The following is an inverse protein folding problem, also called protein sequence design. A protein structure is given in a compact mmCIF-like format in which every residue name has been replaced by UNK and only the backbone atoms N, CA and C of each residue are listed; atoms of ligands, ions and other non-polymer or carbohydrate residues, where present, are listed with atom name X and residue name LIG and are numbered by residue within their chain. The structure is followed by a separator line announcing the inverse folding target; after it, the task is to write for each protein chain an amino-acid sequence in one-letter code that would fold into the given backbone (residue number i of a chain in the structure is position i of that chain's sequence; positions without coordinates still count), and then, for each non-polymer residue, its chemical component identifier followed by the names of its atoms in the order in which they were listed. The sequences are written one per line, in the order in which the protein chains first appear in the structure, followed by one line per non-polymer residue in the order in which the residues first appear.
data_IF_200393207126
#
_entry.id   IF_200393207126
#
_cell.length_a   1.000
_cell.length_b   1.000
_cell.length_c   1.000
_cell.angle_alpha   90.00
_cell.angle_beta   90.00
_cell.angle_gamma   90.00
#
_symmetry.space_group_name_H-M   'P 1'
#
loop_
_entity.id
_entity.type
_entity.pdbx_description
1 polymer ?
#
# COMPACT_ATOMS: atom_id res chain seq x y z
N UNK A 1 36.84 9.26 -37.06
CA UNK A 1 35.87 9.96 -35.81
C UNK A 1 34.85 10.22 -36.63
N UNK A 2 33.71 9.88 -35.78
CA UNK A 2 32.25 9.90 -36.46
C UNK A 2 32.21 11.07 -36.24
N UNK A 3 31.24 11.98 -37.48
CA UNK A 3 30.76 12.82 -36.90
C UNK A 3 29.58 13.19 -36.31
N UNK A 4 29.12 14.24 -36.03
CA UNK A 4 27.84 15.05 -34.95
C UNK A 4 26.92 14.75 -35.80
N UNK A 5 26.92 15.00 -37.22
CA UNK A 5 25.71 14.66 -38.03
C UNK A 5 25.51 13.00 -37.92
N UNK A 6 26.33 12.09 -38.28
CA UNK A 6 25.89 10.66 -38.28
C UNK A 6 25.58 10.37 -36.65
N UNK A 7 26.00 11.01 -35.96
CA UNK A 7 25.44 10.11 -34.56
C UNK A 7 24.20 10.66 -34.38
N UNK A 8 23.87 12.02 -34.89
CA UNK A 8 22.56 12.45 -34.72
C UNK A 8 21.83 11.77 -35.60
N UNK A 9 22.37 11.38 -36.68
CA UNK A 9 20.98 10.32 -37.40
C UNK A 9 20.89 8.76 -37.21
N UNK A 10 21.89 8.15 -36.03
CA UNK A 10 22.01 7.37 -35.52
C UNK A 10 20.82 7.21 -34.62
N UNK A 11 20.97 8.27 -33.77
CA UNK A 11 20.31 8.58 -32.82
C UNK A 11 18.34 8.89 -33.02
N UNK A 12 18.85 9.12 -34.32
CA UNK A 12 17.00 9.61 -34.75
C UNK A 12 16.13 8.57 -35.26
N UNK A 13 17.26 7.17 -35.87
CA UNK A 13 16.85 6.36 -36.50
C UNK A 13 16.65 5.13 -35.26
N UNK A 14 17.35 5.29 -34.07
CA UNK A 14 17.11 4.42 -32.76
C UNK A 14 15.80 4.81 -32.12
N UNK A 15 15.31 6.06 -32.26
CA UNK A 15 14.42 6.45 -31.36
C UNK A 15 12.72 6.37 -32.24
N UNK A 16 13.05 6.64 -33.69
CA UNK A 16 11.99 5.96 -34.70
C UNK A 16 12.04 4.43 -34.99
N UNK A 17 12.93 3.93 -34.45
CA UNK A 17 12.76 2.22 -34.45
C UNK A 17 11.61 2.05 -33.15
N UNK A 18 10.37 1.46 -33.63
CA UNK A 18 9.41 1.22 -32.91
C UNK A 18 10.06 0.06 -31.94
N UNK A 19 9.59 0.06 -30.66
CA UNK A 19 10.35 -1.04 -29.50
C UNK A 19 9.62 -2.65 -30.18
N UNK A 20 10.75 -3.45 -30.24
CA UNK A 20 10.82 -4.41 -31.05
C UNK A 20 9.93 -5.58 -30.34
N UNK A 21 9.38 -5.25 -29.03
CA UNK A 21 8.62 -5.91 -28.22
C UNK A 21 7.93 -4.93 -27.28
N UNK A 22 6.76 -4.32 -27.37
CA UNK A 22 5.74 -4.06 -26.76
C UNK A 22 5.40 -4.97 -25.83
N UNK A 23 5.76 -5.13 -24.87
CA UNK A 23 4.95 -5.81 -23.29
C UNK A 23 3.27 -5.26 -23.47
N UNK A 24 2.17 -5.81 -23.92
CA UNK A 24 1.32 -5.99 -23.63
C UNK A 24 0.40 -6.02 -22.25
N UNK A 25 -0.58 -4.95 -21.92
CA UNK A 25 -0.83 -4.94 -20.30
C UNK A 25 -1.23 -6.45 -19.37
N UNK A 26 -1.52 -7.54 -20.68
CA UNK A 26 -1.90 -8.77 -19.94
C UNK A 26 -0.60 -9.19 -20.09
N UNK A 27 0.84 -9.35 -20.94
CA UNK A 27 1.83 -9.84 -20.82
C UNK A 27 2.48 -8.86 -19.29
N UNK A 28 2.31 -8.33 -18.72
CA UNK A 28 2.52 -7.70 -17.81
C UNK A 28 2.19 -8.14 -16.44
N UNK A 29 0.60 -8.48 -16.47
CA UNK A 29 0.06 -8.95 -15.34
C UNK A 29 0.66 -10.26 -15.17
N UNK A 30 0.52 -11.00 -16.03
CA UNK A 30 1.15 -12.75 -16.25
C UNK A 30 2.49 -12.73 -15.55
N UNK A 31 3.03 -11.46 -16.01
CA UNK A 31 4.35 -11.20 -15.46
C UNK A 31 4.67 -11.08 -13.84
N UNK A 32 3.82 -10.15 -13.19
CA UNK A 32 3.53 -9.91 -12.24
C UNK A 32 2.90 -11.15 -11.42
N UNK A 33 2.11 -11.82 -11.81
CA UNK A 33 1.30 -13.30 -11.32
C UNK A 33 2.29 -14.27 -11.11
N UNK A 34 2.99 -14.41 -12.18
CA UNK A 34 4.51 -15.57 -12.15
C UNK A 34 5.13 -14.97 -10.94
N UNK A 35 5.59 -14.02 -10.98
CA UNK A 35 6.92 -13.44 -9.83
C UNK A 35 6.02 -13.08 -8.51
N UNK A 36 4.57 -13.19 -8.26
CA UNK A 36 4.21 -13.41 -6.99
C UNK A 36 4.33 -14.70 -6.79
N UNK A 37 3.79 -16.15 -7.70
CA UNK A 37 3.88 -17.32 -7.47
C UNK A 37 5.25 -17.97 -7.36
N UNK A 38 6.52 -17.23 -7.83
CA UNK A 38 7.63 -17.68 -7.50
C UNK A 38 8.23 -17.25 -5.85
N UNK A 39 7.11 -16.35 -5.47
CA UNK A 39 7.27 -15.47 -3.85
C UNK A 39 8.82 -14.53 -3.78
N UNK A 40 8.67 -14.16 -4.76
CA UNK A 40 10.44 -12.76 -5.24
C UNK A 40 9.26 -11.50 -4.89
N UNK A 41 8.13 -11.43 -5.23
CA UNK A 41 7.43 -10.64 -4.46
C UNK A 41 6.09 -10.63 -4.11
N UNK A 42 5.80 -9.69 -2.61
CA UNK A 42 4.68 -9.88 -2.13
C UNK A 42 3.65 -8.80 -2.31
N UNK A 43 2.44 -8.62 -3.17
CA UNK A 43 1.64 -8.13 -3.51
C UNK A 43 0.27 -8.45 -3.06
N UNK A 44 -0.87 -7.38 -3.26
CA UNK A 44 -1.91 -7.57 -2.10
C UNK A 44 -2.74 -6.89 -3.72
N UNK A 45 -4.00 -7.39 -3.89
CA UNK A 45 -4.92 -7.14 -5.22
C UNK A 45 -6.04 -6.11 -4.29
N UNK A 46 -6.34 -5.03 -5.51
CA UNK A 46 -7.45 -4.62 -4.13
C UNK A 46 -8.80 -5.17 -4.73
N UNK A 47 -9.62 -5.04 -4.02
CA UNK A 47 -10.96 -5.80 -4.14
C UNK A 47 -11.56 -5.90 -5.34
N UNK A 48 -11.20 -5.02 -5.90
CA UNK A 48 -11.54 -4.82 -7.95
C UNK A 48 -10.47 -5.67 -8.50
N UNK A 49 -9.75 -6.37 -8.45
CA UNK A 49 -8.76 -7.07 -8.85
C UNK A 49 -8.04 -6.43 -10.09
N UNK A 50 -8.13 -5.02 -10.29
CA UNK A 50 -7.20 -4.33 -11.20
C UNK A 50 -5.81 -3.59 -10.43
N UNK A 51 -5.95 -3.39 -9.15
CA UNK A 51 -4.46 -2.77 -8.98
C UNK A 51 -3.77 -3.99 -7.66
N UNK A 52 -2.42 -3.61 -8.05
CA UNK A 52 -1.30 -3.86 -7.06
C UNK A 52 -0.96 -3.30 -6.04
N UNK A 53 -1.36 -3.32 -4.66
CA UNK A 53 -0.73 -2.94 -3.40
C UNK A 53 0.71 -3.36 -2.80
N UNK A 54 1.38 -2.74 -2.71
CA UNK A 54 2.93 -3.68 -1.62
C UNK A 54 2.14 -3.33 0.00
N UNK A 55 2.57 -4.16 0.55
CA UNK A 55 2.18 -4.50 1.90
C UNK A 55 3.11 -3.25 2.55
N UNK A 56 4.04 -2.84 2.21
CA UNK A 56 4.45 -1.04 2.65
C UNK A 56 3.80 -0.35 2.38
N UNK A 57 3.02 -0.30 1.44
CA UNK A 57 2.11 1.39 1.13
C UNK A 57 0.71 0.53 1.90
N UNK A 58 0.47 -0.30 1.93
CA UNK A 58 -0.89 -0.98 2.67
C UNK A 58 -0.62 -0.42 4.29
N UNK A 59 0.80 -0.62 4.74
CA UNK A 59 1.50 -0.46 6.44
C UNK A 59 1.14 0.97 6.60
N UNK A 60 1.65 1.78 5.41
CA UNK A 60 1.62 3.11 5.57
C UNK A 60 0.49 4.04 5.26
N UNK A 61 -0.54 3.18 4.99
CA UNK A 61 -1.86 4.07 4.32
C UNK A 61 -2.70 3.71 5.37
N UNK A 62 -2.60 2.18 6.09
CA UNK A 62 -3.31 2.12 7.59
C UNK A 62 -2.98 3.31 8.28
N UNK A 63 -1.86 3.49 8.73
CA UNK A 63 -1.22 4.41 10.04
C UNK A 63 -1.71 5.77 9.42
N UNK A 64 -1.56 6.20 8.25
CA UNK A 64 -2.54 7.96 7.77
C UNK A 64 -4.03 7.60 7.94
N UNK A 65 -4.70 6.81 7.76
CA UNK A 65 -6.03 6.48 8.03
C UNK A 65 -6.24 6.25 9.54
N UNK A 66 -5.51 5.42 9.99
CA UNK A 66 -5.61 6.27 11.64
C UNK A 66 -5.36 7.29 12.51
N UNK A 67 -4.27 8.06 12.03
CA UNK A 67 -3.84 9.33 12.03
C UNK A 67 -5.15 10.57 11.83
N UNK A 68 -5.85 10.34 11.07
CA UNK A 68 -7.15 11.15 10.21
C UNK A 68 -8.22 11.17 10.82
N UNK A 69 -8.39 9.12 11.54
CA UNK A 69 -9.49 9.18 12.70
C UNK A 69 -9.42 9.34 13.94
N UNK A 70 -8.57 10.07 14.18
CA UNK A 70 -7.80 10.88 15.89
C UNK A 70 -7.62 8.97 16.46
N UNK A 71 -6.79 8.24 15.94
CA UNK A 71 -6.61 7.42 16.41
C UNK A 71 -7.34 6.06 17.40
N UNK A 72 -8.90 6.19 16.42
CA UNK A 72 -9.68 5.04 16.70
C UNK A 72 -10.28 4.52 14.92
N UNK A 73 -10.25 3.29 14.94
CA UNK A 73 -10.95 3.38 13.15
C UNK A 73 -11.18 1.96 13.32
N UNK A 74 -12.32 1.44 12.44
CA UNK A 74 -12.86 0.13 12.65
C UNK A 74 -12.23 -0.65 11.20
N UNK A 75 -11.74 -1.59 11.19
CA UNK A 75 -11.12 -2.77 10.18
C UNK A 75 -11.91 -3.04 8.84
N UNK A 76 -12.66 -3.06 9.06
CA UNK A 76 -13.83 -2.71 8.25
C UNK A 76 -13.90 -1.79 7.18
N UNK A 77 -14.27 -0.81 8.35
CA UNK A 77 -14.94 0.38 7.48
C UNK A 77 -13.19 0.74 6.93
N UNK A 78 -12.36 0.82 7.37
CA UNK A 78 -10.95 1.28 6.84
C UNK A 78 -10.36 0.23 5.59
N UNK A 79 -10.86 -1.17 5.56
CA UNK A 79 -10.74 -1.67 4.23
C UNK A 79 -11.42 -1.41 3.22
N UNK A 80 -12.45 -1.07 3.07
CA UNK A 80 -13.60 -0.75 2.44
C UNK A 80 -13.18 0.86 1.74
N UNK A 81 -12.64 1.96 2.60
CA UNK A 81 -12.03 3.09 2.15
C UNK A 81 -10.42 2.73 1.69
N UNK A 82 -9.82 2.24 1.65
CA UNK A 82 -8.69 1.26 0.99
C UNK A 82 -8.65 0.82 0.10
N UNK A 83 -10.30 0.36 -0.61
CA UNK A 83 -10.23 -0.85 -1.33
C UNK A 83 -9.46 -2.33 -1.28
N UNK A 84 -9.56 -2.39 -0.01
CA UNK A 84 -8.52 -3.56 0.07
C UNK A 84 -9.64 -4.62 0.36
N UNK A 85 -9.56 -6.06 0.82
CA UNK A 85 -9.85 -7.25 1.08
C UNK A 85 -9.99 -6.92 2.59
N UNK A 86 -10.69 -7.01 3.45
CA UNK A 86 -10.67 -6.87 5.44
C UNK A 86 -9.89 -7.71 5.31
N UNK A 87 -9.44 -9.47 5.68
CA UNK A 87 -8.73 -10.09 5.75
C UNK A 87 -7.65 -9.80 5.41
N UNK A 88 -7.01 -9.07 4.27
CA UNK A 88 -5.65 -8.84 4.38
C UNK A 88 -5.47 -7.30 5.15
N UNK A 89 -6.43 -6.17 5.06
CA UNK A 89 -6.15 -5.31 6.19
C UNK A 89 -5.61 -6.10 7.86
N UNK A 90 -6.77 -7.00 8.12
CA UNK A 90 -6.77 -7.16 9.48
C UNK A 90 -5.55 -8.34 9.55
N UNK A 91 -5.10 -9.06 8.93
CA UNK A 91 -3.64 -9.78 8.65
C UNK A 91 -2.69 -8.44 9.13
N UNK A 92 -2.64 -7.49 8.21
CA UNK A 92 -1.25 -6.07 8.38
C UNK A 92 -1.90 -5.54 9.55
N UNK A 93 -3.26 -5.55 10.10
CA UNK A 93 -2.86 -5.22 11.74
C UNK A 93 -2.90 -5.16 12.60
N UNK A 94 -2.68 -6.91 13.05
CA UNK A 94 -2.83 -8.04 13.65
C UNK A 94 -1.12 -7.95 13.76
N UNK A 95 -0.18 -7.84 12.43
CA UNK A 95 1.25 -7.72 12.43
C UNK A 95 1.53 -6.76 12.79
N UNK A 96 1.15 -5.22 12.74
CA UNK A 96 1.49 -4.08 13.23
C UNK A 96 1.26 -3.88 14.74
N UNK A 97 0.30 -4.63 15.04
CA UNK A 97 0.11 -4.79 16.54
C UNK A 97 1.11 -5.67 16.97
N UNK A 98 1.66 -6.60 16.70
CA UNK A 98 2.36 -7.55 17.33
C UNK A 98 4.01 -6.54 17.41
N UNK A 99 4.15 -5.96 16.17
CA UNK A 99 6.06 -5.23 16.33
C UNK A 99 5.73 -3.99 17.00
N UNK A 100 4.08 -2.91 17.66
CA UNK A 100 4.22 -2.09 17.92
C UNK A 100 3.25 -1.84 18.91
N UNK A 101 3.81 -1.44 20.40
CA UNK A 101 3.00 -1.60 21.46
C UNK A 101 2.38 -0.30 21.66
N UNK A 102 2.19 0.82 20.38
CA UNK A 102 1.70 1.91 20.67
C UNK A 102 -0.22 1.58 19.68
N UNK A 103 -0.21 0.46 19.11
CA UNK A 103 -1.65 -0.20 18.52
C UNK A 103 -2.13 -1.30 19.21
N UNK A 104 -3.69 -1.31 18.96
CA UNK A 104 -4.08 -1.94 19.93
C UNK A 104 -5.49 -2.34 18.99
N UNK A 105 -5.30 -3.81 18.54
CA UNK A 105 -6.68 -4.48 17.60
C UNK A 105 -7.84 -4.64 19.02
N UNK A 106 -8.95 -4.46 19.18
CA UNK A 106 -10.04 -4.87 20.42
C UNK A 106 -11.59 -4.57 19.19
N UNK A 107 -11.99 -5.68 19.28
CA UNK A 107 -13.43 -6.27 18.46
C UNK A 107 -13.57 -5.65 16.89
N UNK A 108 -12.12 -5.76 16.22
CA UNK A 108 -11.70 -5.08 15.08
C UNK A 108 -11.60 -3.81 14.63
N UNK A 109 -11.52 -3.21 15.79
CA UNK A 109 -11.27 -1.72 16.12
C UNK A 109 -9.70 -1.47 15.96
N UNK A 110 -9.05 -0.80 15.24
CA UNK A 110 -7.25 -0.22 15.27
C UNK A 110 -7.44 0.86 16.11
N UNK A 111 -7.05 0.61 17.19
CA UNK A 111 -6.66 1.83 18.66
C UNK A 111 -5.49 2.21 18.46
N UNK A 112 -4.56 3.18 18.45
CA UNK A 112 -3.85 3.93 18.97
C UNK A 112 -3.72 4.50 20.70
N UNK A 113 -2.67 3.92 21.37
CA UNK A 113 -2.26 4.87 22.15
C UNK A 113 -2.58 6.14 22.86
N UNK A 114 -2.08 7.06 21.53
CA UNK A 114 -2.42 8.40 21.66
C UNK A 114 -4.02 8.79 21.55
N UNK A 115 -5.22 7.90 21.34
CA UNK A 115 -6.35 8.08 21.48
C UNK A 115 -6.91 7.64 22.81
N UNK A 116 -6.40 6.97 23.16
CA UNK A 116 -6.72 6.50 24.94
C UNK A 116 -6.09 7.78 26.03
N UNK A 117 -5.09 7.99 25.57
CA UNK A 117 -4.09 9.54 25.87
C UNK A 117 -5.07 10.55 25.83
N UNK A 118 -5.77 10.98 24.82
CA UNK A 118 -6.78 12.25 24.54
C UNK A 118 -7.95 11.76 25.75
N UNK A 119 -8.22 10.77 25.50
CA UNK A 119 -9.47 10.03 26.27
C UNK A 119 -9.56 10.29 27.69
N UNK A 120 -8.05 10.08 28.46
CA UNK A 120 -7.95 9.77 29.87
C UNK A 120 -7.80 11.43 30.16
N UNK A 121 -6.89 11.97 29.13
CA UNK A 121 -7.33 13.22 29.62
C UNK A 121 -8.13 14.45 29.67
N UNK A 122 -9.24 13.57 28.70
CA UNK A 122 -10.48 14.50 28.46
C UNK A 122 -11.48 14.02 29.91
N UNK A 123 -11.37 12.73 30.32
CA UNK A 123 -11.74 12.20 31.56
C UNK A 123 -11.43 13.24 33.27
N UNK A 124 -9.59 13.53 33.26
CA UNK A 124 -9.56 14.30 34.29
C UNK A 124 -10.08 15.47 34.26
N UNK A 125 -9.72 16.05 33.29
CA UNK A 125 -10.47 17.65 32.99
C UNK A 125 -12.11 17.34 33.81
N UNK A 126 -12.54 16.55 33.32
CA UNK A 126 -14.55 16.90 33.70
C UNK A 126 -14.27 16.02 35.00
N UNK A 127 -13.27 15.29 35.45
CA UNK A 127 -13.74 14.75 36.79
C UNK A 127 -12.66 16.38 37.88
N UNK A 128 -12.37 17.45 37.43
CA UNK A 128 -11.86 18.98 38.34
C UNK A 128 -13.21 19.59 37.72
#
# INVERSE_FOLDING_TARGET
MVSLEELQRQFMAVQEAAPTQMLSERACVDIVVKLMEKKKIQLVTTTNGKEFVTLETLAQEIRTHLANHKGRVNVIEMATALGVSPDIVEAKTEEMTRRSRHLMLLDGDLISTLYLNMIAGEIENLLE
#
